data_IF_023113639249
#
_entry.id   IF_023113639249
#
_cell.length_a   1.000
_cell.length_b   1.000
_cell.length_c   1.000
_cell.angle_alpha   90.00
_cell.angle_beta   90.00
_cell.angle_gamma   90.00
#
_symmetry.space_group_name_H-M   'P 1'
#
loop_
_entity.id
_entity.type
_entity.pdbx_description
1 polymer ?
#
# COMPACT_ATOMS: atom_id res chain seq x y z
N UNK A 1 3.26 20.23 -12.03
CA UNK A 1 2.25 19.36 -12.36
C UNK A 1 1.11 19.98 -11.61
N UNK A 2 -0.08 20.15 -13.09
CA UNK A 2 -1.29 20.24 -12.56
C UNK A 2 -2.47 19.28 -11.81
N UNK A 3 -3.36 19.65 -10.66
CA UNK A 3 -4.10 18.65 -9.87
C UNK A 3 -4.70 17.62 -10.73
N UNK A 4 -4.78 18.45 -12.25
CA UNK A 4 -5.97 17.73 -13.41
C UNK A 4 -4.62 16.66 -13.77
N UNK A 5 -3.60 16.98 -13.98
CA UNK A 5 -2.27 15.92 -14.77
C UNK A 5 -2.02 15.02 -13.34
N UNK A 6 -1.69 14.94 -12.29
CA UNK A 6 -1.58 13.95 -11.35
C UNK A 6 -3.17 12.89 -11.28
N UNK A 7 -4.34 13.86 -11.15
CA UNK A 7 -5.86 12.88 -11.30
C UNK A 7 -5.75 11.86 -12.73
N UNK A 8 -5.32 12.38 -13.55
CA UNK A 8 -5.20 11.98 -15.32
C UNK A 8 -3.99 10.59 -15.03
N UNK A 9 -3.13 10.89 -14.49
CA UNK A 9 -2.08 9.57 -14.28
C UNK A 9 -2.34 8.59 -12.79
N UNK A 10 -2.87 9.39 -12.36
CA UNK A 10 -3.56 8.04 -10.96
C UNK A 10 -4.45 7.21 -11.60
N UNK A 11 -5.06 8.16 -12.69
CA UNK A 11 -6.31 6.98 -13.18
C UNK A 11 -5.95 5.94 -13.90
N UNK A 12 -5.12 6.48 -15.13
CA UNK A 12 -4.31 5.72 -15.95
C UNK A 12 -3.07 4.78 -14.91
N UNK A 13 -2.63 4.92 -13.90
CA UNK A 13 -2.23 3.78 -13.38
C UNK A 13 -3.09 2.75 -12.30
N UNK A 14 -4.12 3.20 -12.19
CA UNK A 14 -5.18 2.44 -10.99
C UNK A 14 -5.56 1.52 -12.25
N UNK A 15 -5.75 1.74 -13.70
CA UNK A 15 -6.59 0.64 -14.99
C UNK A 15 -4.93 0.05 -15.05
N UNK A 16 -3.99 0.63 -15.27
CA UNK A 16 -2.72 -0.62 -15.73
C UNK A 16 -2.74 -1.06 -14.75
N UNK A 17 -2.84 -0.98 -13.24
CA UNK A 17 -3.08 -1.95 -11.78
C UNK A 17 -3.68 -3.13 -12.02
N UNK A 18 -5.05 -2.72 -12.62
CA UNK A 18 -6.24 -3.24 -12.54
C UNK A 18 -6.03 -4.55 -13.96
N UNK A 19 -5.69 -3.98 -15.09
CA UNK A 19 -5.27 -5.32 -16.26
C UNK A 19 -3.83 -5.97 -15.66
N UNK A 20 -3.21 -5.27 -15.08
CA UNK A 20 -2.27 -6.37 -14.46
C UNK A 20 -2.52 -7.52 -13.37
N UNK A 21 -3.60 -7.16 -12.53
CA UNK A 21 -4.20 -8.07 -11.45
C UNK A 21 -4.82 -8.98 -12.02
N UNK A 22 -5.60 -8.44 -13.42
CA UNK A 22 -6.64 -8.97 -13.85
C UNK A 22 -6.07 -10.52 -14.49
N UNK A 23 -4.22 -9.92 -14.98
CA UNK A 23 -3.59 -11.09 -16.15
C UNK A 23 -3.34 -12.06 -14.85
N UNK A 24 -2.73 -11.60 -13.44
CA UNK A 24 -1.91 -12.53 -12.73
C UNK A 24 -2.94 -13.16 -11.80
N UNK A 25 -4.09 -12.71 -11.94
CA UNK A 25 -5.48 -13.88 -11.42
C UNK A 25 -5.72 -14.99 -12.39
N UNK A 26 -5.68 -14.81 -14.08
CA UNK A 26 -5.56 -15.72 -14.91
C UNK A 26 -5.04 -16.43 -14.71
N UNK A 27 -3.61 -15.88 -15.18
CA UNK A 27 -2.07 -17.13 -15.05
C UNK A 27 -2.31 -18.14 -13.95
N UNK A 28 -2.60 -17.67 -12.42
CA UNK A 28 -2.47 -18.02 -11.36
C UNK A 28 -3.79 -19.02 -11.53
N UNK A 29 -4.95 -18.67 -11.88
CA UNK A 29 -6.13 -19.98 -12.55
C UNK A 29 -5.49 -21.17 -12.99
N UNK A 30 -4.94 -20.51 -13.88
CA UNK A 30 -4.99 -21.74 -15.39
C UNK A 30 -3.43 -22.22 -14.46
N UNK A 31 -2.41 -22.16 -14.22
CA UNK A 31 -0.87 -23.12 -13.68
C UNK A 31 -2.11 -23.88 -12.30
N UNK A 32 -2.18 -23.47 -11.57
CA UNK A 32 -3.25 -24.16 -10.44
C UNK A 32 -4.25 -25.42 -11.06
N UNK A 33 -4.76 -25.02 -11.79
CA UNK A 33 -5.92 -26.17 -12.53
C UNK A 33 -5.48 -26.82 -13.31
N UNK A 34 -4.10 -26.40 -14.17
CA UNK A 34 -3.67 -27.69 -14.62
C UNK A 34 -2.98 -28.20 -13.71
N UNK A 35 -2.05 -27.55 -12.89
CA UNK A 35 -1.18 -28.61 -12.17
C UNK A 35 -2.20 -29.70 -11.23
N UNK A 36 -3.94 -29.52 -10.81
CA UNK A 36 -4.38 -30.02 -9.94
C UNK A 36 -5.65 -31.12 -10.82
N UNK A 37 -5.72 -30.97 -12.37
CA UNK A 37 -6.46 -31.73 -13.19
C UNK A 37 -5.87 -32.08 -14.15
N UNK A 38 -4.93 -31.90 -14.67
CA UNK A 38 -4.34 -32.78 -15.95
C UNK A 38 -2.62 -33.82 -15.82
N UNK A 39 -3.32 -34.53 -15.48
CA UNK A 39 -2.33 -35.67 -15.15
C UNK A 39 -1.99 -36.47 -16.61
N UNK A 40 -2.91 -36.96 -17.07
CA UNK A 40 -2.61 -37.86 -18.15
C UNK A 40 -1.94 -37.20 -19.58
N UNK A 41 -0.62 -37.28 -19.71
CA UNK A 41 -0.43 -36.57 -21.44
C UNK A 41 -0.09 -37.81 -22.25
N UNK A 42 -1.47 -38.93 -22.33
CA UNK A 42 -1.93 -39.37 -23.30
C UNK A 42 -2.73 -39.03 -24.50
N UNK A 43 -3.03 -37.80 -25.01
CA UNK A 43 -3.37 -36.86 -25.92
C UNK A 43 -3.39 -35.58 -26.03
N UNK A 44 -3.58 -34.73 -27.26
CA UNK A 44 -3.94 -33.23 -27.45
C UNK A 44 -4.74 -32.63 -27.04
N UNK A 45 -5.86 -33.33 -26.85
CA UNK A 45 -6.95 -32.94 -26.14
C UNK A 45 -7.07 -33.21 -24.46
N UNK A 46 -7.62 -32.77 -23.52
CA UNK A 46 -8.09 -33.04 -22.41
C UNK A 46 -9.18 -33.75 -22.28
N UNK A 47 -9.43 -35.38 -21.16
CA UNK A 47 -10.62 -35.93 -21.21
C UNK A 47 -11.68 -35.38 -20.31
N UNK A 48 -12.73 -36.01 -20.71
CA UNK A 48 -14.15 -35.33 -20.01
C UNK A 48 -13.84 -35.12 -18.22
N UNK A 49 -13.06 -36.37 -17.93
CA UNK A 49 -12.78 -36.04 -16.18
C UNK A 49 -11.60 -34.68 -16.05
N UNK A 50 -10.90 -34.81 -16.99
CA UNK A 50 -9.97 -34.02 -16.60
C UNK A 50 -10.64 -32.38 -16.98
N UNK A 51 -11.47 -32.17 -17.94
CA UNK A 51 -12.07 -31.47 -18.09
C UNK A 51 -12.96 -30.57 -17.68
N UNK A 52 -13.93 -31.72 -17.07
CA UNK A 52 -15.11 -31.48 -15.39
C UNK A 52 -14.28 -30.84 -13.82
N UNK A 53 -13.03 -31.20 -14.26
CA UNK A 53 -12.01 -31.20 -12.90
C UNK A 53 -11.52 -29.31 -13.09
N UNK A 54 -11.27 -29.19 -14.58
CA UNK A 54 -10.40 -27.50 -14.64
C UNK A 54 -11.76 -26.87 -14.07
N UNK A 55 -13.13 -27.00 -14.68
CA UNK A 55 -13.75 -26.44 -14.99
C UNK A 55 -14.29 -25.87 -13.34
N UNK A 56 -14.60 -27.24 -12.46
CA UNK A 56 -15.17 -27.44 -10.89
C UNK A 56 -13.75 -26.36 -9.99
N UNK A 57 -12.48 -26.40 -10.61
CA UNK A 57 -11.24 -26.42 -9.75
C UNK A 57 -11.28 -24.63 -10.24
N UNK A 58 -11.57 -23.99 -11.36
CA UNK A 58 -11.49 -22.68 -11.85
C UNK A 58 -13.00 -21.85 -11.04
N UNK A 59 -14.24 -22.76 -11.30
CA UNK A 59 -15.25 -21.84 -10.42
C UNK A 59 -14.57 -22.35 -8.45
N UNK A 60 -13.82 -23.06 -7.64
CA UNK A 60 -13.94 -22.74 -6.49
C UNK A 60 -12.72 -22.52 -6.42
N UNK A 61 -11.88 -21.79 -6.95
CA UNK A 61 -10.99 -20.64 -7.22
C UNK A 61 -10.91 -19.53 -6.57
N UNK A 62 -12.22 -19.09 -7.92
CA UNK A 62 -12.69 -17.99 -8.35
C UNK A 62 -13.78 -17.36 -6.51
N UNK A 63 -14.94 -18.68 -6.31
CA UNK A 63 -15.38 -18.31 -5.03
C UNK A 63 -14.49 -18.30 -3.55
N UNK A 64 -13.16 -18.45 -3.34
CA UNK A 64 -12.04 -18.79 -2.79
C UNK A 64 -11.78 -17.12 -2.76
N UNK A 65 -11.60 -17.18 -4.07
CA UNK A 65 -10.90 -15.39 -3.87
C UNK A 65 -11.53 -14.05 -3.54
N UNK A 66 -13.24 -14.16 -4.34
CA UNK A 66 -14.45 -13.39 -3.53
C UNK A 66 -14.22 -13.46 -2.07
N UNK A 67 -14.59 -14.86 -1.63
CA UNK A 67 -14.40 -14.42 -0.46
C UNK A 67 -13.00 -14.60 0.42
N UNK A 68 -12.25 -14.16 0.14
CA UNK A 68 -10.84 -13.56 0.47
C UNK A 68 -11.05 -12.42 0.83
N UNK A 69 -11.34 -11.38 -0.66
CA UNK A 69 -11.59 -10.24 -0.66
C UNK A 69 -12.58 -9.91 -0.05
N UNK A 70 -13.72 -10.09 0.04
CA UNK A 70 -14.53 -9.78 1.24
C UNK A 70 -14.00 -9.75 2.52
N UNK A 71 -13.48 -10.71 2.75
CA UNK A 71 -12.88 -10.67 4.43
C UNK A 71 -11.57 -9.99 4.37
N UNK A 72 -10.92 -9.36 3.60
CA UNK A 72 -9.75 -8.34 3.51
C UNK A 72 -10.39 -6.95 3.91
N UNK A 73 -11.33 -6.91 2.87
CA UNK A 73 -12.82 -5.45 2.71
C UNK A 73 -12.73 -5.45 4.11
N UNK A 74 -13.34 -6.37 5.09
CA UNK A 74 -14.29 -6.48 6.27
C UNK A 74 -13.33 -5.81 7.37
N UNK A 75 -12.15 -6.42 6.78
CA UNK A 75 -11.00 -6.27 8.01
C UNK A 75 -10.60 -4.57 8.00
N UNK A 76 -10.43 -3.66 6.75
CA UNK A 76 -10.07 -2.33 6.68
C UNK A 76 -11.24 -1.46 6.71
N UNK A 77 -12.70 -2.01 6.55
CA UNK A 77 -13.72 -1.54 7.39
C UNK A 77 -14.32 -1.32 8.87
N UNK A 78 -13.74 -2.16 9.38
CA UNK A 78 -13.20 -2.26 10.36
C UNK A 78 -12.17 -1.45 11.04
N UNK A 79 -10.92 -1.59 10.80
CA UNK A 79 -10.06 -0.80 10.68
C UNK A 79 -10.27 0.74 11.04
N UNK A 80 -10.85 1.47 9.87
CA UNK A 80 -11.28 2.23 10.10
C UNK A 80 -12.23 3.14 10.75
N UNK A 81 -13.48 2.38 10.86
CA UNK A 81 -14.70 2.69 11.24
C UNK A 81 -15.55 1.96 12.26
N UNK A 82 -14.13 1.54 13.17
CA UNK A 82 -14.59 0.47 14.52
C UNK A 82 -15.55 1.47 15.40
N UNK A 83 -15.57 2.95 15.53
CA UNK A 83 -15.91 3.74 16.48
C UNK A 83 -17.20 4.37 16.06
N UNK A 84 -17.92 4.07 14.70
CA UNK A 84 -19.17 4.49 14.36
C UNK A 84 -20.09 3.00 14.15
N UNK A 85 -19.67 2.16 14.89
CA UNK A 85 -20.33 1.24 15.22
C UNK A 85 -20.63 -0.05 14.13
N UNK A 86 -21.23 -1.22 14.84
CA UNK A 86 -21.42 -2.33 13.67
C UNK A 86 -21.99 -2.51 12.59
N UNK A 87 -23.21 -1.35 12.45
CA UNK A 87 -24.58 -1.26 11.72
C UNK A 87 -23.64 -0.83 10.65
N UNK A 88 -23.41 0.21 10.99
CA UNK A 88 -22.26 1.39 9.85
C UNK A 88 -21.75 0.53 9.09
N UNK A 89 -20.28 -0.25 9.91
CA UNK A 89 -19.56 -1.22 9.13
C UNK A 89 -20.78 -2.46 8.32
N UNK A 90 -21.43 -2.69 8.34
CA UNK A 90 -22.10 -3.66 7.67
C UNK A 90 -22.89 -2.94 6.82
N UNK A 91 -23.13 -2.00 7.16
CA UNK A 91 -24.16 -1.31 5.61
C UNK A 91 -23.06 -0.59 4.51
N UNK A 92 -21.76 -0.38 4.88
CA UNK A 92 -20.66 -0.27 4.07
C UNK A 92 -20.08 -1.50 2.93
N UNK A 93 -20.41 -2.43 4.14
CA UNK A 93 -19.94 -3.77 3.71
C UNK A 93 -20.54 -4.39 2.67
N UNK A 94 -22.58 -4.35 3.14
CA UNK A 94 -23.29 -4.66 2.20
C UNK A 94 -22.91 -3.65 0.97
N UNK A 95 -22.44 -2.64 0.60
CA UNK A 95 -22.38 -2.26 -0.31
C UNK A 95 -21.46 -2.11 -1.29
N UNK A 96 -20.13 -2.47 -0.33
CA UNK A 96 -19.03 -2.80 -1.18
C UNK A 96 -19.23 -4.04 -1.89
N UNK A 97 -20.14 -5.21 -1.00
CA UNK A 97 -19.89 -6.41 -2.01
C UNK A 97 -21.52 -6.94 -2.20
N UNK A 98 -22.11 -6.60 -3.27
CA UNK A 98 -23.48 -6.77 -3.36
C UNK A 98 -23.65 -8.45 -3.97
N UNK A 99 -24.79 -8.72 -3.00
CA UNK A 99 -24.91 -9.70 -3.39
C UNK A 99 -24.68 -10.82 -2.03
N UNK A 100 -23.86 -10.43 -1.05
CA UNK A 100 -24.05 -11.10 0.25
C UNK A 100 -24.88 -9.99 1.48
N UNK A 101 -26.10 -10.45 1.59
CA UNK A 101 -26.51 -9.63 2.97
C UNK A 101 -26.06 -10.34 4.17
N UNK A 102 -25.23 -8.78 4.82
CA UNK A 102 -24.49 -9.70 5.89
C UNK A 102 -24.79 -8.33 6.86
N UNK A 103 -25.01 -9.17 8.25
CA UNK A 103 -25.95 -8.16 9.61
C UNK A 103 -24.75 -7.81 10.40
N UNK A 104 -24.58 -6.72 11.38
CA UNK A 104 -23.79 -5.94 11.91
C UNK A 104 -23.06 -7.56 12.58
N UNK A 105 -24.08 -7.60 13.58
CA UNK A 105 -23.63 -9.25 14.32
C UNK A 105 -23.41 -10.37 13.70
N UNK A 106 -23.32 -10.67 12.38
CA UNK A 106 -22.74 -11.92 11.81
C UNK A 106 -21.46 -11.25 11.35
N UNK A 107 -20.96 -9.95 11.07
CA UNK A 107 -19.74 -9.32 10.65
C UNK A 107 -18.96 -9.81 12.28
N UNK A 108 -19.66 -9.13 12.89
CA UNK A 108 -19.08 -9.12 13.81
C UNK A 108 -18.40 -10.26 14.69
N UNK A 109 -19.18 -11.43 14.59
CA UNK A 109 -18.89 -12.89 14.75
C UNK A 109 -17.82 -13.07 13.72
N UNK A 110 -17.86 -12.62 12.69
CA UNK A 110 -16.66 -13.41 11.66
C UNK A 110 -14.99 -12.61 12.26
N UNK A 111 -15.42 -11.05 12.40
CA UNK A 111 -14.30 -10.45 13.25
C UNK A 111 -13.67 -11.25 14.16
N UNK A 112 -14.61 -11.69 15.15
CA UNK A 112 -14.20 -12.51 16.36
C UNK A 112 -13.18 -13.45 16.36
N UNK A 113 -14.12 -14.81 15.18
CA UNK A 113 -13.32 -15.56 14.69
C UNK A 113 -12.18 -15.75 14.27
N UNK A 114 -11.71 -14.50 13.32
CA UNK A 114 -10.66 -14.36 12.69
C UNK A 114 -9.15 -13.76 13.60
N UNK A 115 -9.84 -12.90 14.39
CA UNK A 115 -8.49 -12.84 15.85
C UNK A 115 -8.22 -13.49 16.62
N UNK A 116 -9.25 -14.29 16.70
CA UNK A 116 -9.26 -15.16 17.76
C UNK A 116 -8.25 -16.94 17.18
N UNK A 117 -8.00 -16.96 15.77
CA UNK A 117 -7.52 -17.89 14.73
C UNK A 117 -6.08 -18.01 15.14
N UNK A 118 -5.74 -19.46 16.19
CA UNK A 118 -4.30 -19.69 15.93
C UNK A 118 -3.14 -19.59 14.49
N UNK A 119 -2.79 -19.08 14.15
CA UNK A 119 -1.24 -19.69 13.30
C UNK A 119 -0.34 -20.21 13.48
N UNK A 120 -0.44 -21.51 13.08
CA UNK A 120 0.37 -22.46 12.98
C UNK A 120 1.19 -22.54 11.88
N UNK A 121 1.90 -23.58 11.43
CA UNK A 121 2.89 -23.54 10.51
C UNK A 121 2.11 -24.23 8.87
N UNK A 122 1.05 -24.81 8.99
CA UNK A 122 0.28 -25.66 8.66
C UNK A 122 -1.02 -24.69 7.88
N UNK A 123 -1.05 -23.38 8.46
CA UNK A 123 -2.00 -22.45 8.59
C UNK A 123 -1.63 -21.68 6.90
N UNK A 124 -2.51 -21.90 5.92
CA UNK A 124 -1.97 -21.44 4.25
C UNK A 124 -1.91 -19.82 4.46
N UNK A 125 -1.01 -19.46 4.04
CA UNK A 125 -0.52 -18.01 4.70
C UNK A 125 -1.65 -16.83 3.70
N UNK A 126 -2.60 -16.88 3.13
CA UNK A 126 -3.79 -16.11 3.05
C UNK A 126 -4.86 -15.83 4.43
N UNK A 127 -4.71 -17.03 4.93
CA UNK A 127 -5.67 -16.87 5.97
C UNK A 127 -4.73 -16.43 7.37
N UNK A 128 -3.34 -17.02 7.75
CA UNK A 128 -2.12 -16.19 8.27
C UNK A 128 -1.98 -14.61 8.28
N UNK A 129 -2.47 -14.33 6.97
CA UNK A 129 -2.06 -12.96 6.79
C UNK A 129 -3.69 -12.42 7.26
N UNK A 130 -5.07 -12.94 6.96
CA UNK A 130 -6.07 -12.03 7.65
C UNK A 130 -6.45 -12.16 8.74
N UNK A 131 -5.81 -13.24 9.35
CA UNK A 131 -5.77 -13.42 10.94
C UNK A 131 -5.06 -12.65 11.83
N UNK A 132 -3.74 -12.44 11.13
CA UNK A 132 -2.89 -11.16 11.61
C UNK A 132 -3.45 -9.64 11.88
N UNK A 133 -4.15 -9.48 10.91
CA UNK A 133 -4.30 -8.32 10.19
C UNK A 133 -5.41 -7.61 11.10
N UNK A 134 -6.20 -8.58 11.81
CA UNK A 134 -7.74 -9.12 12.39
C UNK A 134 -7.23 -9.01 14.29
N UNK A 135 -6.25 -9.55 14.27
CA UNK A 135 -5.20 -8.83 15.60
C UNK A 135 -4.64 -7.94 15.83
N UNK A 136 -4.10 -7.66 14.89
CA UNK A 136 -3.65 -5.99 14.61
C UNK A 136 -4.97 -5.33 14.95
N UNK A 137 -5.65 -5.07 13.79
CA UNK A 137 -6.94 -4.25 14.84
C UNK A 137 -7.59 -4.09 15.91
N UNK A 138 -7.87 -5.67 16.55
CA UNK A 138 -7.92 -5.78 17.61
C UNK A 138 -7.12 -5.16 18.81
N UNK A 139 -5.59 -5.35 18.47
CA UNK A 139 -5.21 -4.03 19.40
C UNK A 139 -5.04 -2.60 19.04
N UNK A 140 -5.21 -2.10 17.82
CA UNK A 140 -5.46 -0.76 17.31
C UNK A 140 -7.07 -0.43 18.54
N UNK A 141 -7.77 -1.12 18.15
CA UNK A 141 -9.02 -0.81 19.11
C UNK A 141 -9.14 -1.11 20.28
N UNK A 142 -8.25 -1.59 21.36
CA UNK A 142 -7.40 -1.47 22.38
C UNK A 142 -6.83 -0.77 22.97
N UNK A 143 -5.96 -0.12 22.27
CA UNK A 143 -4.89 0.81 22.90
C UNK A 143 -5.51 2.08 22.79
N UNK A 144 -6.15 2.41 21.48
CA UNK A 144 -7.10 3.33 21.60
C UNK A 144 -8.30 3.76 22.98
N UNK A 145 -8.94 2.41 23.22
CA UNK A 145 -9.63 2.94 24.22
C UNK A 145 -8.92 2.85 25.59
N UNK A 146 -7.97 2.38 25.80
CA UNK A 146 -6.78 2.38 27.30
C UNK A 146 -6.30 3.89 27.08
N UNK A 147 -6.02 4.48 25.88
CA UNK A 147 -5.46 6.14 25.97
C UNK A 147 -6.82 7.27 25.94
N UNK A 148 -8.39 6.57 25.92
CA UNK A 148 -9.54 7.45 26.31
C UNK A 148 -9.21 7.01 28.01
N UNK A 149 -9.64 6.09 28.36
CA UNK A 149 -9.40 6.23 29.38
C UNK A 149 -8.48 6.59 30.69
N UNK A 150 -7.35 6.36 29.79
CA UNK A 150 -6.07 7.28 30.68
C UNK A 150 -5.87 8.67 30.39
N UNK A 151 -6.58 9.54 29.13
CA UNK A 151 -7.56 10.48 29.26
C UNK A 151 -8.44 11.08 30.24
N UNK A 152 -9.55 10.05 30.35
CA UNK A 152 -10.74 10.53 31.26
C UNK A 152 -10.05 10.39 32.76
N UNK A 153 -9.11 9.57 33.33
CA UNK A 153 -8.48 9.68 34.35
C UNK A 153 -7.59 10.81 34.79
N UNK A 154 -6.82 11.63 33.22
CA UNK A 154 -5.94 12.43 33.54
C UNK A 154 -7.15 14.31 34.20
N UNK A 155 -8.18 13.55 33.44
CA UNK A 155 -9.19 14.92 33.18
C UNK A 155 -10.29 14.66 34.62
N UNK A 156 -10.05 13.42 35.59
CA UNK A 156 -10.71 13.06 36.68
C UNK A 156 -10.03 13.42 38.09
N UNK A 157 -8.85 13.62 37.81
CA UNK A 157 -7.66 13.82 39.11
C UNK A 157 -7.37 15.63 39.25
N UNK A 158 -8.17 16.20 38.47
CA UNK A 158 -8.59 17.59 38.89
C UNK A 158 -9.92 18.12 39.34
N UNK A 159 -10.53 17.07 40.46
CA UNK A 159 -12.05 17.46 40.69
C UNK A 159 -12.15 16.70 41.77
N UNK A 160 -11.20 16.00 42.81
CA UNK A 160 -11.13 15.53 43.91
C UNK A 160 -9.98 15.79 45.11
N UNK A 161 -10.15 17.23 45.52
CA UNK A 161 -9.21 17.35 46.50
C UNK A 161 -10.46 17.54 47.73
N UNK A 162 -10.67 16.87 48.97
CA UNK A 162 -11.27 16.93 50.32
C UNK A 162 -12.64 15.78 50.30
N UNK A 163 -12.09 14.91 50.83
CA UNK A 163 -12.36 14.35 51.90
C UNK A 163 -12.21 12.65 52.46
N UNK A 164 -11.52 12.55 53.16
CA UNK A 164 -11.35 11.28 54.18
C UNK A 164 -11.80 9.68 53.77
N UNK A 165 -10.70 8.87 54.40
CA UNK A 165 -11.19 7.23 53.58
C UNK A 165 -11.90 6.39 54.23
N UNK A 166 -12.73 5.53 53.38
CA UNK A 166 -13.46 4.48 53.89
C UNK A 166 -13.97 3.67 53.21
N UNK A 167 -14.02 2.11 53.13
CA UNK A 167 -14.70 1.60 53.11
C UNK A 167 -14.47 0.96 51.47
N UNK A 168 -14.58 -0.72 51.44
CA UNK A 168 -14.06 -1.58 50.66
C UNK A 168 -14.93 -1.53 49.01
N UNK A 169 -14.32 -2.01 48.04
CA UNK A 169 -14.95 -2.71 47.14
C UNK A 169 -16.21 -3.65 46.87
N UNK A 170 -17.15 -3.56 46.08
CA UNK A 170 -18.12 -4.12 45.64
C UNK A 170 -18.60 -4.04 44.05
N UNK A 171 -18.29 -4.87 43.25
CA UNK A 171 -18.97 -4.84 42.11
C UNK A 171 -20.30 -4.73 42.11
N UNK A 172 -20.97 -4.26 40.88
CA UNK A 172 -22.31 -4.76 40.28
C UNK A 172 -23.16 -3.51 39.12
N UNK A 173 -23.20 -3.85 38.03
CA UNK A 173 -23.92 -3.67 36.82
C UNK A 173 -24.82 -2.45 37.04
N UNK A 174 -25.28 -1.30 36.08
CA UNK A 174 -26.16 -1.95 35.01
C UNK A 174 -26.27 -0.09 34.38
N UNK A 175 -27.32 -0.46 33.16
CA UNK A 175 -27.77 0.77 32.05
C UNK A 175 -28.23 2.14 32.85
N UNK A 176 -28.09 2.85 32.21
CA UNK A 176 -29.03 4.11 32.04
C UNK A 176 -29.01 4.80 30.49
N UNK A 177 -29.79 5.42 29.95
CA UNK A 177 -30.06 5.88 28.56
C UNK A 177 -29.54 7.53 28.71
N UNK A 178 -29.27 7.93 27.36
CA UNK A 178 -29.39 9.06 26.92
C UNK A 178 -29.25 10.02 27.14
N UNK A 179 -28.27 11.17 25.92
CA UNK A 179 -28.10 12.17 25.94
C UNK A 179 -28.32 12.37 24.25
N UNK A 180 -29.06 13.50 23.70
CA UNK A 180 -29.52 13.83 22.68
C UNK A 180 -28.68 14.64 21.81
N UNK A 181 -27.96 14.18 20.75
CA UNK A 181 -28.25 15.59 19.97
C UNK A 181 -27.21 17.06 20.15
N UNK A 182 -26.26 17.50 19.67
CA UNK A 182 -25.67 18.42 19.02
C UNK A 182 -24.94 18.26 17.53
N UNK A 183 -25.84 19.41 17.14
CA UNK A 183 -25.66 19.26 15.34
C UNK A 183 -24.05 20.16 15.00
N UNK A 184 -23.22 19.52 14.42
CA UNK A 184 -22.53 20.63 13.59
C UNK A 184 -21.73 19.88 12.29
N UNK A 185 -22.57 20.27 11.12
CA UNK A 185 -21.92 20.58 9.84
C UNK A 185 -20.20 20.96 9.59
N UNK A 186 -19.38 21.22 8.24
CA UNK A 186 -18.67 20.02 8.07
C UNK A 186 -17.67 20.92 7.74
N UNK A 187 -16.20 19.96 8.04
CA UNK A 187 -14.88 20.28 7.61
C UNK A 187 -13.67 19.62 7.67
N UNK A 188 -13.55 19.51 6.74
CA UNK A 188 -12.24 19.00 5.81
C UNK A 188 -11.73 17.15 5.90
N UNK A 189 -11.82 16.74 5.02
CA UNK A 189 -11.11 15.68 4.90
C UNK A 189 -9.76 15.81 5.35
N UNK A 190 -9.28 15.04 5.98
CA UNK A 190 -7.44 14.31 5.03
C UNK A 190 -7.87 13.42 4.23
N UNK A 191 -6.97 13.84 2.88
CA UNK A 191 -7.43 12.86 1.95
C UNK A 191 -6.32 11.78 2.28
N UNK A 192 -6.35 10.30 2.55
CA UNK A 192 -5.29 9.58 2.35
C UNK A 192 -5.95 8.72 1.42
N UNK A 193 -5.02 8.92 0.63
CA UNK A 193 -4.85 7.56 -0.93
C UNK A 193 -5.63 6.37 -0.33
N UNK A 194 -6.66 5.99 -1.58
CA UNK A 194 -7.30 4.88 -1.63
C UNK A 194 -6.20 4.00 -2.16
N UNK A 195 -5.79 2.59 -1.40
CA UNK A 195 -5.64 1.41 -1.93
C UNK A 195 -6.69 0.60 -2.69
N UNK A 196 -6.56 0.85 -3.91
CA UNK A 196 -7.33 1.08 -5.12
C UNK A 196 -8.00 -0.74 -5.16
N UNK A 197 -9.02 -1.59 -4.05
CA UNK A 197 -9.49 -2.72 -4.14
C UNK A 197 -10.83 -2.52 -4.88
N UNK A 198 -10.09 -2.58 -6.37
CA UNK A 198 -10.90 -3.01 -7.58
C UNK A 198 -11.30 -4.01 -7.74
N UNK A 199 -12.99 -4.41 -7.10
CA UNK A 199 -13.67 -5.77 -7.15
C UNK A 199 -14.47 -4.37 -8.88
N UNK A 200 -13.64 -5.65 -10.46
CA UNK A 200 -14.72 -5.20 -11.07
C UNK A 200 -15.63 -6.00 -11.19
N UNK A 201 -16.99 -6.10 -11.15
CA UNK A 201 -17.68 -6.93 -11.42
C UNK A 201 -18.28 -7.41 -12.76
N UNK A 202 -18.26 -8.76 -12.63
CA UNK A 202 -18.56 -9.14 -14.49
C UNK A 202 -19.71 -8.25 -15.27
N UNK A 203 -20.37 -6.91 -14.97
CA UNK A 203 -21.13 -6.12 -15.35
C UNK A 203 -20.27 -5.41 -16.16
N UNK A 204 -19.13 -4.95 -16.16
CA UNK A 204 -18.58 -3.53 -16.08
C UNK A 204 -17.45 -4.30 -17.36
N UNK A 205 -17.18 -5.35 -17.17
CA UNK A 205 -16.11 -6.37 -17.96
C UNK A 205 -16.87 -6.69 -18.92
N UNK A 206 -18.47 -6.77 -19.18
CA UNK A 206 -19.06 -7.17 -20.43
C UNK A 206 -19.58 -5.78 -21.26
N UNK A 207 -19.48 -4.49 -20.49
CA UNK A 207 -19.97 -3.44 -21.16
C UNK A 207 -19.15 -2.35 -21.49
N UNK A 208 -17.81 -2.41 -21.19
CA UNK A 208 -16.50 -2.31 -22.04
C UNK A 208 -16.02 -2.77 -23.22
N UNK A 209 -16.97 -4.02 -23.57
CA UNK A 209 -16.64 -5.07 -24.83
C UNK A 209 -17.78 -4.51 -25.77
N UNK A 210 -18.96 -3.69 -25.39
CA UNK A 210 -19.62 -3.38 -26.58
C UNK A 210 -20.10 -2.15 -27.16
N UNK A 211 -19.29 -1.37 -26.46
CA UNK A 211 -19.78 0.25 -27.12
C UNK A 211 -18.42 0.53 -28.08
N UNK A 212 -18.80 1.00 -29.19
CA UNK A 212 -18.71 1.03 -30.66
C UNK A 212 -18.83 2.85 -30.35
N UNK A 213 -17.24 3.48 -29.63
CA UNK A 213 -17.52 4.97 -29.75
C UNK A 213 -17.30 5.95 -31.02
N UNK A 214 -17.85 6.62 -31.63
CA UNK A 214 -17.90 7.31 -32.62
C UNK A 214 -16.63 8.14 -32.39
N UNK A 215 -15.79 8.16 -33.31
CA UNK A 215 -14.60 9.10 -33.99
C UNK A 215 -15.05 10.44 -34.11
N UNK A 216 -14.46 11.33 -33.31
CA UNK A 216 -14.06 12.54 -32.97
C UNK A 216 -12.32 12.82 -33.35
N UNK A 217 -12.64 14.53 -33.75
CA UNK A 217 -11.24 14.90 -34.27
C UNK A 217 -10.06 14.87 -33.66
N UNK A 218 -10.46 14.61 -32.26
CA UNK A 218 -9.83 14.42 -30.93
C UNK A 218 -8.72 12.46 -31.07
N UNK A 219 -9.58 11.96 -31.53
CA UNK A 219 -9.06 10.36 -32.25
C UNK A 219 -7.44 10.47 -32.88
N UNK A 220 -7.92 11.51 -33.81
CA UNK A 220 -6.95 10.93 -34.98
C UNK A 220 -5.08 11.48 -34.59
N UNK A 221 -5.48 12.87 -33.34
CA UNK A 221 -4.20 12.75 -32.99
C UNK A 221 -3.55 12.07 -31.91
N UNK A 222 -4.32 11.31 -30.72
CA UNK A 222 -4.27 10.30 -30.14
C UNK A 222 -3.87 8.88 -30.95
N UNK A 223 -4.20 8.77 -31.91
CA UNK A 223 -3.42 7.90 -33.09
C UNK A 223 -1.85 8.53 -33.36
N UNK A 224 -1.98 9.19 -33.61
CA UNK A 224 -0.87 9.66 -33.78
C UNK A 224 0.48 9.98 -32.89
N UNK A 225 0.01 10.15 -31.36
CA UNK A 225 0.88 9.93 -30.56
C UNK A 225 1.00 8.71 -30.13
N UNK A 226 -0.23 7.76 -30.45
CA UNK A 226 0.16 6.28 -30.29
C UNK A 226 1.19 5.99 -30.68
N UNK A 227 1.34 5.90 -32.16
CA UNK A 227 1.87 5.73 -33.43
C UNK A 227 3.38 6.18 -32.91
N UNK A 228 3.56 7.22 -32.47
CA UNK A 228 4.87 7.87 -32.54
C UNK A 228 5.44 7.25 -31.11
N UNK A 229 4.79 6.28 -30.11
CA UNK A 229 5.09 6.27 -28.81
C UNK A 229 5.46 4.29 -28.86
N UNK A 230 5.25 3.77 -30.13
CA UNK A 230 5.88 2.67 -30.47
C UNK A 230 6.34 2.49 -31.50
N UNK A 231 7.37 2.57 -31.88
CA UNK A 231 8.18 2.86 -33.25
C UNK A 231 8.09 1.50 -34.37
N UNK A 232 8.10 0.30 -33.22
CA UNK A 232 7.88 -1.02 -33.93
C UNK A 232 6.88 -1.36 -34.16
N UNK A 233 5.93 -1.25 -33.48
CA UNK A 233 4.03 -1.26 -33.76
C UNK A 233 3.91 -0.36 -34.51
N UNK A 234 4.62 0.63 -35.06
CA UNK A 234 4.17 1.99 -36.05
C UNK A 234 3.35 1.83 -37.27
N UNK A 235 4.05 0.52 -37.75
CA UNK A 235 3.44 0.27 -39.53
C UNK A 235 1.95 -0.67 -38.80
N UNK A 236 2.09 -1.58 -38.26
CA UNK A 236 1.02 -1.85 -38.25
C UNK A 236 -0.38 -1.52 -37.21
N UNK A 237 -0.09 -0.19 -36.45
CA UNK A 237 -0.79 0.59 -36.10
C UNK A 237 -1.59 1.73 -37.09
N UNK A 238 -0.69 2.27 -38.19
CA UNK A 238 -1.24 2.77 -39.14
C UNK A 238 -1.91 2.18 -40.10
N UNK A 239 -1.76 0.91 -40.26
CA UNK A 239 -2.06 0.06 -41.20
C UNK A 239 -3.70 -0.46 -40.47
N UNK A 240 -3.83 -0.81 -39.12
CA UNK A 240 -4.67 -0.90 -38.38
C UNK A 240 -5.62 0.25 -38.45
N UNK A 241 -5.02 1.74 -38.39
CA UNK A 241 -5.68 2.36 -38.67
C UNK A 241 -6.57 2.52 -39.70
N UNK A 242 -6.01 2.83 -40.94
CA UNK A 242 -6.45 2.57 -42.69
C UNK A 242 -7.80 1.54 -42.54
N UNK A 243 -7.55 0.70 -42.03
CA UNK A 243 -8.41 -1.03 -42.01
C UNK A 243 -9.66 -0.18 -41.35
N UNK A 244 -9.50 0.51 -40.24
CA UNK A 244 -10.89 0.98 -39.48
C UNK A 244 -11.22 2.34 -40.36
N UNK A 245 -10.82 3.25 -40.50
CA UNK A 245 -11.19 3.93 -41.94
C UNK A 245 -11.57 3.69 -42.79
N UNK A 246 -10.98 2.79 -43.10
CA UNK A 246 -12.27 2.15 -44.66
C UNK A 246 -13.01 1.27 -44.58
N UNK A 247 -13.59 0.88 -43.39
CA UNK A 247 -14.25 -0.27 -42.53
C UNK A 247 -14.27 -1.18 -43.31
N UNK A 248 -12.72 -2.23 -44.02
CA UNK A 248 -12.81 -3.09 -44.08
C UNK A 248 -12.95 -3.97 -42.96
N UNK A 249 -12.64 -5.08 -42.67
CA UNK A 249 -12.83 -6.28 -41.82
C UNK A 249 -11.56 -6.80 -41.53
N UNK A 250 -10.99 -6.11 -40.37
CA UNK A 250 -9.84 -6.87 -39.81
C UNK A 250 -9.69 -8.21 -39.24
N UNK A 251 -8.79 -9.05 -40.05
CA UNK A 251 -8.44 -10.57 -39.77
C UNK A 251 -8.14 -9.94 -38.29
N UNK A 252 -8.95 -11.13 -37.32
CA UNK A 252 -8.89 -11.30 -35.91
C UNK A 252 -8.09 -11.30 -35.39
N UNK A 253 -6.46 -12.30 -36.27
CA UNK A 253 -5.65 -12.41 -36.35
C UNK A 253 -4.53 -11.43 -36.45
N UNK A 254 -4.66 -10.42 -37.03
CA UNK A 254 -3.64 -9.02 -37.31
C UNK A 254 -3.92 -8.03 -35.89
N UNK A 255 -5.05 -8.25 -35.96
CA UNK A 255 -5.70 -7.42 -34.69
C UNK A 255 -4.79 -7.63 -33.19
N UNK A 256 -4.79 -9.30 -33.15
CA UNK A 256 -4.52 -10.12 -31.68
C UNK A 256 -2.51 -10.03 -32.01
N UNK A 257 -2.05 -9.72 -32.93
CA UNK A 257 -0.48 -9.66 -33.58
C UNK A 257 -0.23 -8.09 -33.13
N UNK A 258 -0.73 -7.25 -33.79
CA UNK A 258 -0.78 -5.70 -33.41
C UNK A 258 -1.06 -5.31 -31.66
N UNK A 259 -2.03 -5.84 -31.05
CA UNK A 259 -1.74 -6.08 -29.75
C UNK A 259 -0.99 -6.71 -28.89
N UNK A 260 -0.55 -7.78 -29.59
CA UNK A 260 0.74 -8.26 -28.48
C UNK A 260 1.82 -7.47 -28.49
N UNK A 261 2.16 -7.44 -29.98
CA UNK A 261 3.29 -5.96 -30.23
C UNK A 261 3.28 -5.07 -29.55
N UNK A 262 2.47 -3.89 -29.32
CA UNK A 262 2.17 -2.91 -28.74
C UNK A 262 2.61 -3.39 -27.36
N UNK A 263 1.82 -4.55 -26.78
CA UNK A 263 1.88 -5.21 -25.12
C UNK A 263 3.53 -5.48 -24.90
N UNK A 264 3.87 -6.03 -25.86
CA UNK A 264 5.40 -6.40 -25.67
C UNK A 264 6.50 -5.23 -25.94
N UNK A 265 6.22 -4.39 -26.55
CA UNK A 265 6.79 -3.15 -26.87
C UNK A 265 6.56 -2.25 -25.49
N UNK A 266 5.49 -2.05 -25.05
CA UNK A 266 5.45 -1.54 -23.60
C UNK A 266 6.03 -1.79 -22.27
N UNK A 267 5.57 -3.68 -22.23
CA UNK A 267 6.81 -4.17 -21.52
C UNK A 267 8.20 -3.73 -21.51
N UNK A 268 9.31 -4.18 -22.76
CA UNK A 268 10.37 -3.62 -22.51
C UNK A 268 10.75 -2.17 -22.69
N UNK A 269 9.96 -1.33 -22.47
CA UNK A 269 9.96 0.27 -22.25
C UNK A 269 10.24 0.63 -21.04
N UNK A 270 9.00 -0.12 -20.14
CA UNK A 270 9.28 0.28 -18.38
C UNK A 270 10.35 -0.82 -18.02
N UNK A 271 10.57 -1.72 -18.88
CA UNK A 271 11.88 -2.44 -17.74
C UNK A 271 13.16 -1.63 -18.62
N UNK A 272 13.48 -0.99 -19.42
CA UNK A 272 14.43 0.06 -19.59
C UNK A 272 14.23 1.43 -18.48
N UNK A 273 12.75 1.70 -18.51
CA UNK A 273 13.04 2.87 -17.30
C UNK A 273 13.18 2.15 -15.95
N UNK A 274 12.62 0.93 -15.41
CA UNK A 274 13.37 0.41 -14.31
C UNK A 274 14.97 0.28 -14.53
N UNK A 275 15.37 -0.34 -15.40
CA UNK A 275 17.04 -0.16 -15.31
C UNK A 275 17.63 1.12 -15.07
N UNK A 276 16.97 1.84 -15.66
CA UNK A 276 17.76 3.20 -15.71
C UNK A 276 17.66 3.76 -14.03
N UNK A 277 16.51 3.50 -13.48
CA UNK A 277 16.43 4.19 -11.94
C UNK A 277 17.40 2.96 -11.26
N UNK A 278 17.39 2.03 -11.59
CA UNK A 278 18.24 1.37 -10.81
C UNK A 278 19.99 1.81 -10.96
N UNK A 279 19.85 2.04 -11.97
CA UNK A 279 21.12 2.61 -12.34
C UNK A 279 21.90 4.04 -11.72
N UNK A 280 20.24 5.02 -11.83
CA UNK A 280 20.76 6.19 -10.85
C UNK A 280 20.77 6.00 -9.29
N UNK A 281 19.72 4.82 -8.91
CA UNK A 281 20.25 4.79 -7.24
C UNK A 281 21.19 4.15 -6.85
N UNK A 282 22.17 3.52 -8.17
CA UNK A 282 23.04 2.90 -7.68
C UNK A 282 24.55 4.16 -7.74
N UNK A 283 24.37 5.35 -8.87
CA UNK A 283 25.28 6.14 -8.72
C UNK A 283 24.96 7.46 -7.37
N UNK A 284 24.01 7.14 -7.08
CA UNK A 284 23.84 7.97 -6.15
C UNK A 284 23.96 7.49 -4.46
N UNK A 285 23.87 6.34 -4.39
CA UNK A 285 24.94 5.21 -3.49
C UNK A 285 26.43 5.76 -3.22
N UNK A 286 27.03 5.64 -4.96
CA UNK A 286 28.12 5.89 -4.98
C UNK A 286 28.69 7.18 -4.76
N UNK A 287 27.95 8.77 -5.19
CA UNK A 287 27.81 9.70 -4.58
C UNK A 287 28.35 9.74 -2.96
N UNK A 288 27.13 9.54 -1.93
CA UNK A 288 26.87 9.26 -1.10
C UNK A 288 27.65 8.93 -0.03
N UNK A 289 28.35 7.43 -0.67
CA UNK A 289 29.63 6.88 -0.11
C UNK A 289 30.76 7.77 -0.22
N UNK A 290 31.18 8.64 -1.65
CA UNK A 290 31.93 9.34 -1.65
C UNK A 290 31.91 11.09 -0.88
N UNK A 291 30.72 11.69 -0.50
CA UNK A 291 30.65 12.65 0.28
C UNK A 291 30.98 11.91 1.96
N UNK A 292 30.15 10.99 2.20
CA UNK A 292 30.70 10.27 3.62
C UNK A 292 32.35 10.15 3.81
N UNK A 293 33.41 9.83 2.87
CA UNK A 293 34.44 9.30 2.76
C UNK A 293 35.09 10.81 3.24
N UNK A 294 34.50 12.06 2.07
CA UNK A 294 35.37 12.99 2.40
C UNK A 294 35.03 14.00 3.42
N UNK A 295 33.86 13.72 4.14
CA UNK A 295 33.23 14.52 5.61
C UNK A 295 34.25 13.74 6.67
N UNK A 296 33.79 12.27 6.80
CA UNK A 296 35.14 11.81 7.19
C UNK A 296 36.65 12.52 7.31
N UNK A 297 37.28 12.44 6.07
CA UNK A 297 38.39 13.42 6.10
C UNK A 297 38.84 14.42 6.55
N UNK A 298 37.07 15.65 6.41
CA UNK A 298 37.54 16.90 6.85
C UNK A 298 37.21 16.80 8.33
N UNK A 299 36.30 16.10 9.14
CA UNK A 299 36.47 15.69 10.03
C UNK A 299 37.57 14.96 11.10
N UNK A 300 38.54 14.29 10.47
CA UNK A 300 39.67 13.95 11.01
C UNK A 300 40.67 15.35 10.94
N UNK A 301 40.76 16.03 10.06
CA UNK A 301 41.83 17.38 9.63
C UNK A 301 41.02 18.35 11.16
N UNK A 302 40.04 18.72 10.92
CA UNK A 302 39.67 19.62 12.20
C UNK A 302 40.25 18.81 13.63
N UNK A 303 39.94 17.87 13.94
CA UNK A 303 40.43 17.20 15.18
C UNK A 303 42.03 17.35 15.36
N UNK A 304 42.81 17.28 14.17
CA UNK A 304 44.45 17.55 13.65
C UNK A 304 44.19 18.86 14.32
N UNK A 305 43.85 19.97 13.85
CA UNK A 305 44.07 21.15 13.72
C UNK A 305 43.91 21.84 15.48
N UNK A 306 42.77 20.99 16.25
CA UNK A 306 42.40 21.43 17.37
C UNK A 306 42.95 21.09 18.54
N UNK A 307 43.57 19.28 18.29
CA UNK A 307 44.75 18.85 18.85
C UNK A 307 46.01 20.03 19.12
N UNK A 308 46.39 20.54 17.47
CA UNK A 308 47.49 21.40 17.31
C UNK A 308 47.03 22.69 17.94
N UNK A 309 45.70 23.54 18.19
CA UNK A 309 45.28 24.90 18.72
C UNK A 309 45.57 24.56 20.05
N UNK A 310 45.25 23.06 20.82
CA UNK A 310 45.56 22.84 22.42
C UNK A 310 46.47 23.09 22.12
N UNK A 311 47.64 22.30 21.79
CA UNK A 311 48.87 21.99 22.48
C UNK A 311 49.65 23.31 22.34
N UNK A 312 49.30 24.44 21.64
CA UNK A 312 49.83 25.80 21.35
C UNK A 312 49.33 26.56 22.54
N UNK A 313 48.01 26.13 23.22
CA UNK A 313 47.23 26.68 24.36
C UNK A 313 48.22 26.17 25.55
N UNK A 314 48.15 24.67 25.34
CA UNK A 314 49.16 24.27 26.83
C UNK A 314 50.48 24.40 26.93
N UNK A 315 51.31 25.01 25.76
CA UNK A 315 52.71 25.96 25.48
C UNK A 315 52.93 27.43 25.97
N UNK A 316 51.74 27.48 25.66
CA UNK A 316 51.60 29.24 26.38
C UNK A 316 51.70 29.23 27.61
N UNK A 317 50.17 28.46 28.21
CA UNK A 317 49.85 28.38 29.53
C UNK A 317 51.29 27.96 30.43
N UNK A 318 51.80 26.44 30.13
CA UNK A 318 53.35 26.26 30.82
C UNK A 318 54.43 27.40 30.51
N UNK A 319 54.94 27.71 29.78
CA UNK A 319 55.65 29.40 29.76
C UNK A 319 55.04 29.97 30.75
N UNK A 320 53.70 30.68 30.64
CA UNK A 320 53.31 31.43 31.45
C UNK A 320 53.13 31.01 33.11
N UNK A 321 53.24 29.97 33.37
CA UNK A 321 52.91 29.56 34.94
C UNK A 321 55.01 29.48 35.40
N UNK A 322 55.46 29.08 34.27
CA UNK A 322 56.51 29.17 34.52
C UNK A 322 57.50 30.63 34.67
N UNK A 323 56.88 31.57 34.52
CA UNK A 323 57.26 33.21 34.81
C UNK A 323 56.96 33.78 35.67
N UNK A 324 55.87 32.73 36.01
CA UNK A 324 54.80 33.29 37.69
C UNK A 324 56.01 32.88 38.79
N UNK A 325 56.19 31.26 38.54
CA UNK A 325 57.18 31.12 39.24
C UNK A 325 58.62 31.79 39.51
N UNK A 326 59.41 31.89 38.43
CA UNK A 326 60.34 32.67 38.67
C UNK A 326 60.00 34.01 39.05
N UNK A 327 59.30 34.58 38.92
CA UNK A 327 58.63 36.22 39.45
C UNK A 327 58.36 36.02 41.16
N UNK A 328 58.40 35.14 41.82
CA UNK A 328 57.71 34.26 42.88
C UNK A 328 58.83 34.26 44.18
N UNK A 329 59.68 33.62 42.92
CA UNK A 329 61.46 33.06 43.87
C UNK A 329 62.32 33.99 43.53
N UNK A 330 62.21 35.31 42.65
CA UNK A 330 63.01 36.68 42.78
C UNK A 330 62.23 37.61 43.83
N UNK A 331 61.09 37.29 44.31
CA UNK A 331 60.56 38.22 45.67
C UNK A 331 61.07 37.81 46.97
N UNK A 332 60.76 36.47 47.22
CA UNK A 332 61.63 35.30 48.33
C UNK A 332 62.73 35.83 48.55
N UNK A 333 63.59 35.64 47.97
CA UNK A 333 64.93 36.17 47.51
C UNK A 333 65.38 37.22 48.38
N UNK A 334 64.11 37.94 48.71
CA UNK A 334 64.89 39.89 49.26
C UNK A 334 64.69 40.20 50.30
N UNK A 335 63.84 39.42 50.94
CA UNK A 335 63.38 39.78 52.37
C UNK A 335 64.26 38.95 53.56
#
# INVERSE_FOLDING_TARGET
MSQREFERKMEEHIEEMRVTQTIAYFSRTVELCFTDCVHAFRSKKLDDKETSCVNNCAEKFLRHTMRSSETEGLLQEVRERWQEGWDVIAEVHNAQFPGHKRSAGSLKRKFAKLYRTKIDSTTKEKHARAAALAKKVREEMRGQRRGLAASARALGEDLVSDADPGVSVHEVHADLNDVEMITAQPGTHPQTLPEATVTASEHELRQTLTQSVPMTQDTSDAWQAAIGRWPVASEPLRRMRAQIESGDATSSQDLAQTVLLVLLESQHQRDLERDQEREERRLERQRWQEEMREQRRRHEQERMEDRRRNEQFMQVMTTLVAQIAAGQQQRVGLN
#
